data_IF_414660621362
#
_entry.id   IF_414660621362
#
_cell.length_a   1.000
_cell.length_b   1.000
_cell.length_c   1.000
_cell.angle_alpha   90.00
_cell.angle_beta   90.00
_cell.angle_gamma   90.00
#
_symmetry.space_group_name_H-M   'P 1'
#
loop_
_entity.id
_entity.type
_entity.pdbx_description
1 polymer ?
#
# COMPACT_ATOMS: atom_id res chain seq x y z
N UNK A 1 -10.64 -32.97 22.12
CA UNK A 1 -9.97 -31.99 21.71
C UNK A 1 -10.67 -31.82 20.00
N UNK A 2 -11.79 -30.93 19.42
CA UNK A 2 -12.16 -30.91 18.41
C UNK A 2 -11.20 -30.55 17.07
N UNK A 3 -10.61 -31.47 16.32
CA UNK A 3 -10.37 -31.31 14.85
C UNK A 3 -11.24 -30.19 14.18
N UNK A 4 -11.04 -29.00 13.90
CA UNK A 4 -11.85 -28.14 13.01
C UNK A 4 -11.06 -28.17 12.07
N UNK A 5 -11.68 -29.02 11.10
CA UNK A 5 -11.16 -29.26 9.58
C UNK A 5 -11.87 -27.56 9.04
N UNK A 6 -10.78 -26.63 8.80
CA UNK A 6 -11.07 -25.39 8.16
C UNK A 6 -11.58 -25.89 6.61
N UNK A 7 -12.85 -25.61 6.49
CA UNK A 7 -13.49 -25.81 5.25
C UNK A 7 -12.93 -24.83 4.23
N UNK A 8 -12.68 -25.11 3.57
CA UNK A 8 -11.69 -24.74 2.31
C UNK A 8 -12.52 -23.91 1.57
N UNK A 9 -13.23 -22.47 1.24
CA UNK A 9 -14.49 -22.39 0.52
C UNK A 9 -14.04 -21.99 -0.77
N UNK A 10 -12.35 -22.71 -1.14
CA UNK A 10 -12.24 -22.23 -2.61
C UNK A 10 -11.63 -23.84 -3.08
N UNK A 11 -12.22 -24.40 -4.32
CA UNK A 11 -11.73 -25.88 -4.51
C UNK A 11 -10.39 -26.04 -4.73
N UNK A 12 -9.52 -25.00 -5.08
CA UNK A 12 -8.30 -24.92 -5.50
C UNK A 12 -7.29 -24.68 -4.24
N UNK A 13 -7.92 -24.81 -3.18
CA UNK A 13 -7.44 -24.47 -1.84
C UNK A 13 -7.04 -23.16 -1.55
N UNK A 14 -7.38 -22.82 -0.17
CA UNK A 14 -6.82 -20.81 0.03
C UNK A 14 -5.58 -20.87 -0.10
N UNK A 15 -5.84 -19.52 -1.13
CA UNK A 15 -4.40 -19.07 -2.09
C UNK A 15 -3.61 -18.16 -0.36
N UNK A 16 -2.91 -19.03 0.42
CA UNK A 16 -2.35 -18.07 1.23
C UNK A 16 -0.64 -17.78 0.79
N UNK A 17 -0.44 -16.79 0.98
CA UNK A 17 0.46 -16.06 0.62
C UNK A 17 2.00 -17.79 1.54
N UNK A 18 2.79 -18.03 0.09
CA UNK A 18 3.74 -18.96 1.10
C UNK A 18 4.10 -18.54 1.82
N UNK A 19 5.11 -17.35 2.41
CA UNK A 19 5.52 -17.30 3.70
C UNK A 19 4.32 -16.60 4.41
N UNK A 20 3.89 -16.97 6.01
CA UNK A 20 3.67 -17.06 7.50
C UNK A 20 4.23 -15.60 7.22
N UNK A 21 3.29 -14.10 7.52
CA UNK A 21 4.23 -12.83 8.38
C UNK A 21 4.68 -13.00 9.27
N UNK A 22 5.45 -12.20 9.21
CA UNK A 22 6.44 -12.28 10.07
C UNK A 22 5.58 -11.80 11.78
N UNK A 23 6.33 -12.81 12.60
CA UNK A 23 5.48 -12.67 13.90
C UNK A 23 6.28 -10.89 14.62
N UNK A 24 5.64 -10.00 13.94
CA UNK A 24 6.08 -9.01 14.70
C UNK A 24 4.65 -8.06 14.66
N UNK A 25 3.70 -8.32 16.06
CA UNK A 25 2.41 -7.49 16.37
C UNK A 25 2.40 -6.14 16.29
N UNK A 26 3.34 -5.45 15.59
CA UNK A 26 3.17 -4.12 15.64
C UNK A 26 4.32 -3.68 16.26
N UNK A 27 4.95 -4.36 17.15
CA UNK A 27 6.31 -3.82 17.87
C UNK A 27 7.32 -3.66 17.52
N UNK A 28 7.56 -3.13 16.82
CA UNK A 28 9.06 -2.62 16.11
C UNK A 28 9.05 -1.69 16.66
N UNK A 29 10.77 -1.59 17.46
CA UNK A 29 10.95 -0.38 18.03
C UNK A 29 11.72 0.64 16.94
N UNK A 30 12.13 0.34 15.37
CA UNK A 30 12.66 0.93 14.41
C UNK A 30 11.00 1.69 13.61
N UNK A 31 9.79 1.14 13.65
CA UNK A 31 8.32 1.36 13.35
C UNK A 31 7.92 2.75 14.24
N UNK A 32 7.69 2.32 15.70
CA UNK A 32 7.56 3.16 16.50
C UNK A 32 8.08 4.64 16.92
N UNK A 33 9.63 4.29 16.56
CA UNK A 33 10.57 5.38 16.69
C UNK A 33 10.15 6.17 15.57
N UNK A 34 10.13 6.17 14.13
CA UNK A 34 9.45 7.18 12.78
C UNK A 34 8.37 6.99 13.18
N UNK A 35 7.13 6.63 13.69
CA UNK A 35 5.76 7.31 13.57
C UNK A 35 5.99 8.19 15.01
N UNK A 36 6.50 8.07 16.22
CA UNK A 36 6.18 8.99 16.88
C UNK A 36 7.07 10.54 16.45
N UNK A 37 8.40 10.18 16.20
CA UNK A 37 9.90 10.77 15.37
C UNK A 37 9.31 12.08 14.14
N UNK A 38 8.22 11.17 13.29
CA UNK A 38 7.60 12.26 12.17
C UNK A 38 6.65 12.70 12.37
N UNK A 39 5.06 12.22 13.61
CA UNK A 39 4.39 13.11 14.27
C UNK A 39 4.61 14.66 14.87
N UNK A 40 5.91 14.37 15.72
CA UNK A 40 6.75 15.56 16.60
C UNK A 40 6.78 16.62 15.32
N UNK A 41 8.13 16.01 14.35
CA UNK A 41 8.76 16.74 13.53
C UNK A 41 7.82 17.39 12.53
N UNK A 42 6.74 16.80 12.00
CA UNK A 42 5.76 17.34 11.15
C UNK A 42 4.97 18.46 12.21
N UNK A 43 4.50 18.15 13.95
CA UNK A 43 4.13 19.02 14.26
C UNK A 43 4.85 20.82 14.58
N UNK A 44 6.26 20.06 14.92
CA UNK A 44 7.08 21.55 15.11
C UNK A 44 6.96 22.09 13.29
N UNK A 45 7.26 21.83 12.59
CA UNK A 45 7.75 22.69 11.44
C UNK A 45 6.08 22.90 10.79
N UNK A 46 5.06 22.23 10.87
CA UNK A 46 3.73 22.75 10.38
C UNK A 46 3.61 24.20 11.62
N UNK A 47 4.18 23.77 12.99
CA UNK A 47 3.47 25.14 13.62
C UNK A 47 4.46 26.37 13.23
N UNK A 48 5.93 25.95 13.01
CA UNK A 48 6.69 26.65 12.87
C UNK A 48 6.42 27.71 11.49
N UNK A 49 5.94 26.91 10.27
CA UNK A 49 5.14 28.00 9.30
C UNK A 49 3.95 28.74 9.12
N UNK A 50 3.07 28.14 10.28
CA UNK A 50 1.86 29.00 10.31
C UNK A 50 2.35 30.52 11.11
N UNK A 51 3.37 30.34 12.55
CA UNK A 51 4.03 31.49 13.35
C UNK A 51 4.74 32.03 12.26
N UNK A 52 5.32 31.64 10.98
CA UNK A 52 6.51 32.53 10.28
C UNK A 52 7.88 32.45 11.07
N UNK A 53 8.26 31.67 11.61
CA UNK A 53 9.16 31.34 12.32
C UNK A 53 10.09 30.26 11.85
N UNK A 54 11.19 31.22 11.23
CA UNK A 54 11.88 30.19 10.43
C UNK A 54 13.23 29.74 11.11
N UNK A 55 13.20 29.47 12.14
CA UNK A 55 14.20 28.75 13.29
C UNK A 55 13.45 27.52 13.69
N UNK A 56 11.87 27.39 14.00
CA UNK A 56 11.17 26.46 14.17
C UNK A 56 11.30 25.64 12.75
N UNK A 57 11.00 26.17 11.58
CA UNK A 57 10.95 25.26 10.64
C UNK A 57 12.02 24.18 10.02
N UNK A 58 13.10 24.93 10.18
CA UNK A 58 14.39 24.26 9.99
C UNK A 58 14.98 23.47 11.38
N UNK A 59 14.36 23.68 12.81
CA UNK A 59 14.34 22.75 13.88
C UNK A 59 13.53 21.35 13.12
N UNK A 60 12.21 21.84 13.09
CA UNK A 60 11.20 20.81 12.68
C UNK A 60 11.84 20.09 11.46
N UNK A 61 12.42 20.78 10.19
CA UNK A 61 13.28 19.89 9.45
C UNK A 61 14.55 18.74 9.90
N UNK A 62 14.94 19.57 10.15
CA UNK A 62 16.38 18.76 10.85
C UNK A 62 15.49 17.14 12.09
N UNK A 63 14.49 17.58 13.12
CA UNK A 63 14.29 16.57 13.74
C UNK A 63 13.50 15.42 12.47
N UNK A 64 12.80 15.30 11.38
CA UNK A 64 12.44 14.51 10.48
C UNK A 64 13.60 14.02 10.21
N UNK A 65 14.71 14.54 9.30
CA UNK A 65 15.74 14.12 8.82
C UNK A 65 16.61 13.06 9.54
N UNK A 66 16.69 13.23 11.06
CA UNK A 66 17.50 12.58 11.75
C UNK A 66 16.68 11.54 12.25
N UNK A 67 15.19 11.78 12.20
CA UNK A 67 14.72 10.12 12.57
C UNK A 67 14.54 9.26 11.41
N UNK A 68 14.29 9.89 10.06
CA UNK A 68 14.50 9.15 9.35
C UNK A 68 15.63 7.97 8.91
N UNK A 69 16.74 8.82 9.52
CA UNK A 69 18.33 8.31 9.69
C UNK A 69 18.38 7.52 10.39
N UNK A 70 17.97 7.41 12.00
CA UNK A 70 18.14 6.30 12.94
C UNK A 70 16.95 5.62 12.36
N UNK A 71 15.77 5.87 11.58
CA UNK A 71 14.75 4.49 10.89
C UNK A 71 15.62 3.97 10.59
N UNK A 72 16.36 4.49 9.20
CA UNK A 72 17.12 3.44 8.41
C UNK A 72 18.62 2.28 8.92
N UNK A 73 19.14 3.16 10.40
CA UNK A 73 19.67 2.46 10.84
C UNK A 73 19.35 1.19 11.90
N UNK A 74 18.26 1.74 12.31
CA UNK A 74 17.53 0.78 13.65
C UNK A 74 17.00 -0.44 12.76
N UNK A 75 16.45 -0.62 11.42
CA UNK A 75 16.23 -1.10 10.21
C UNK A 75 17.53 -2.08 10.19
N UNK A 76 18.66 -1.31 9.88
CA UNK A 76 19.92 -1.93 9.52
C UNK A 76 20.34 -2.84 10.74
N UNK A 77 20.28 -2.57 11.96
CA UNK A 77 20.78 -2.86 13.41
C UNK A 77 19.44 -4.23 13.64
N UNK A 78 18.91 -4.45 12.55
CA UNK A 78 17.66 -5.45 13.12
C UNK A 78 16.75 -5.43 13.94
N UNK A 79 16.20 -4.15 14.24
CA UNK A 79 15.62 -3.76 15.21
C UNK A 79 14.13 -3.68 14.36
N UNK A 80 14.27 -3.49 12.82
CA UNK A 80 12.83 -2.88 12.29
C UNK A 80 12.97 -4.59 11.17
N UNK A 81 11.70 -4.81 10.88
CA UNK A 81 11.10 -5.71 9.82
C UNK A 81 12.56 -6.03 8.42
N UNK A 82 12.67 -7.29 8.12
CA UNK A 82 13.19 -7.90 7.45
C UNK A 82 12.94 -7.29 6.08
N UNK A 83 13.54 -7.06 5.16
CA UNK A 83 13.39 -7.22 4.06
C UNK A 83 13.32 -8.48 3.41
N UNK A 84 11.69 -8.84 2.57
CA UNK A 84 11.39 -9.59 2.17
C UNK A 84 12.01 -10.45 0.74
N UNK A 85 12.22 -11.65 0.73
CA UNK A 85 13.09 -11.99 -0.25
C UNK A 85 12.56 -11.72 -1.46
N UNK A 86 13.85 -11.60 -2.76
CA UNK A 86 13.43 -11.02 -3.70
C UNK A 86 11.80 -12.28 -4.44
N UNK A 87 12.02 -13.11 -4.32
CA UNK A 87 10.72 -13.95 -4.93
C UNK A 87 9.44 -13.73 -4.65
N UNK A 88 9.30 -12.90 -3.14
CA UNK A 88 7.87 -12.85 -2.74
C UNK A 88 7.91 -11.25 -3.11
N UNK A 89 8.50 -10.53 -3.53
CA UNK A 89 8.46 -8.36 -4.20
C UNK A 89 7.92 -9.04 -5.59
N UNK A 90 8.25 -10.14 -6.50
CA UNK A 90 7.71 -10.69 -8.01
C UNK A 90 6.50 -10.63 -8.04
N UNK A 91 5.82 -11.02 -7.06
CA UNK A 91 4.45 -11.50 -7.09
C UNK A 91 3.39 -10.45 -6.56
N UNK A 92 4.34 -9.73 -5.26
CA UNK A 92 3.83 -8.72 -5.25
C UNK A 92 3.27 -7.46 -5.95
N UNK A 93 4.61 -6.91 -6.84
CA UNK A 93 4.58 -6.50 -8.07
C UNK A 93 3.66 -6.52 -9.10
N UNK A 94 3.16 -8.04 -9.07
CA UNK A 94 2.53 -8.65 -10.35
C UNK A 94 1.27 -8.54 -9.68
N UNK A 95 0.70 -8.59 -8.45
CA UNK A 95 -0.96 -8.67 -7.87
C UNK A 95 -1.32 -7.15 -7.90
N UNK A 96 -0.07 -5.96 -7.29
CA UNK A 96 -0.62 -4.37 -7.75
C UNK A 96 -0.26 -3.56 -8.98
N UNK A 97 0.30 -4.40 -9.98
CA UNK A 97 -0.12 -4.04 -11.27
C UNK A 97 -1.26 -4.58 -11.93
N UNK A 98 -1.66 -5.79 -11.90
CA UNK A 98 -3.30 -6.21 -12.08
C UNK A 98 -4.11 -5.38 -11.20
N UNK A 99 -4.34 -4.69 -9.93
CA UNK A 99 -5.05 -3.84 -9.48
C UNK A 99 -5.09 -2.94 -10.37
N UNK A 100 -3.78 -2.39 -10.97
CA UNK A 100 -3.86 -1.11 -11.28
C UNK A 100 -4.27 -0.97 -12.83
N UNK A 101 -4.34 -1.60 -14.01
CA UNK A 101 -4.71 -2.30 -14.76
C UNK A 101 -6.84 -2.54 -14.94
N UNK A 102 -6.35 -2.60 -14.02
CA UNK A 102 -8.36 -3.31 -13.53
C UNK A 102 -8.72 -1.66 -13.20
N UNK A 103 -8.35 -0.77 -12.45
CA UNK A 103 -8.50 1.00 -12.92
C UNK A 103 -8.54 1.50 -13.69
N UNK A 104 -7.70 1.16 -14.85
CA UNK A 104 -7.66 2.15 -15.81
C UNK A 104 -8.57 1.53 -16.91
N UNK A 105 -8.91 0.10 -16.74
CA UNK A 105 -9.63 -0.12 -18.00
C UNK A 105 -11.31 0.01 -17.62
N UNK A 106 -11.53 0.20 -16.43
CA UNK A 106 -12.74 1.11 -16.12
C UNK A 106 -13.33 2.67 -16.56
N UNK A 107 -12.07 3.12 -17.04
CA UNK A 107 -11.65 4.62 -17.32
C UNK A 107 -11.84 4.92 -18.94
N UNK A 108 -12.51 3.94 -19.89
CA UNK A 108 -12.53 4.29 -21.19
C UNK A 108 -14.26 5.20 -21.22
N UNK A 109 -14.23 6.33 -21.57
CA UNK A 109 -14.76 7.01 -22.38
C UNK A 109 -16.13 6.61 -22.92
N UNK A 110 -16.97 6.27 -22.69
CA UNK A 110 -18.55 5.76 -23.29
C UNK A 110 -18.60 6.95 -23.93
N UNK A 111 -18.54 7.14 -25.25
CA UNK A 111 -18.89 8.35 -26.69
C UNK A 111 -18.29 6.91 -27.30
N UNK A 112 -19.47 6.82 -28.34
CA UNK A 112 -19.94 7.35 -29.82
C UNK A 112 -21.68 6.99 -30.09
N UNK A 113 -22.59 7.58 -30.60
CA UNK A 113 -23.59 7.28 -30.60
C UNK A 113 -24.11 6.07 -31.81
N UNK A 114 -25.08 5.30 -31.36
CA UNK A 114 -25.66 4.20 -32.05
C UNK A 114 -27.26 5.42 -32.47
N UNK A 115 -26.53 5.90 -33.93
CA UNK A 115 -28.14 5.88 -34.86
C UNK A 115 -28.01 5.26 -35.41
N UNK A 116 -28.77 4.89 -36.12
CA UNK A 116 -29.07 3.79 -37.74
C UNK A 116 -29.48 2.76 -37.77
N UNK A 117 -30.15 1.91 -38.43
CA UNK A 117 -30.52 1.24 -39.84
C UNK A 117 -30.91 -0.20 -38.99
N UNK A 118 -32.17 -0.95 -39.75
CA UNK A 118 -32.49 -1.98 -40.29
C UNK A 118 -33.87 -2.43 -39.74
N UNK A 119 -35.02 -2.00 -40.69
CA UNK A 119 -35.30 -2.72 -41.65
C UNK A 119 -35.69 -3.90 -41.73
N UNK A 120 -36.85 -4.17 -41.31
CA UNK A 120 -37.46 -5.94 -40.99
C UNK A 120 -38.76 -5.67 -42.15
N UNK A 121 -38.58 -5.25 -43.27
CA UNK A 121 -39.46 -5.80 -44.41
C UNK A 121 -38.96 -6.59 -45.32
N UNK A 122 -39.51 -7.95 -45.15
CA UNK A 122 -39.46 -9.42 -45.98
C UNK A 122 -39.36 -10.57 -45.44
N UNK A 123 -40.90 -11.04 -44.97
CA UNK A 123 -40.82 -12.10 -44.95
C UNK A 123 -42.31 -12.70 -45.84
N UNK A 124 -42.26 -12.47 -47.31
CA UNK A 124 -42.84 -13.35 -48.03
C UNK A 124 -42.26 -13.44 -49.52
N UNK A 125 -41.49 -14.92 -49.82
CA UNK A 125 -41.99 -15.78 -50.86
C UNK A 125 -40.84 -16.99 -50.31
#
# INVERSE_FOLDING_TARGET
MAHRDLVLIHPEGDKLPPASPFHNEGRTPAGWLVCYGLMIGSAILGAGMIAAIMPLVWAGGIVIALVLVAGVALRAAGLGQPAPEPADHAKAGEAKAEHAEAEHSSTSPRSKGRNGGADLTNASR
#
